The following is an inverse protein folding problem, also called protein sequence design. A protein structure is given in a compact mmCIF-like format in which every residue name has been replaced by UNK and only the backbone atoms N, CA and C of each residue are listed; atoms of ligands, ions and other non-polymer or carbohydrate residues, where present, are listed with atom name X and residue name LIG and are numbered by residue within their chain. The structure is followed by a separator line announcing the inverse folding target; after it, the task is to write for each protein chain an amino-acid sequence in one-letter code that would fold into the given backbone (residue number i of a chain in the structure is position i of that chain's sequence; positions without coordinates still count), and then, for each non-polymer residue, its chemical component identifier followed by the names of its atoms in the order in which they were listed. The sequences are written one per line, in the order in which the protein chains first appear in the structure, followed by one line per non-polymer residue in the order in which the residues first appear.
data_IF_757254811226
#
_entry.id   IF_757254811226
#
_cell.length_a   1.000
_cell.length_b   1.000
_cell.length_c   1.000
_cell.angle_alpha   90.00
_cell.angle_beta   90.00
_cell.angle_gamma   90.00
#
_symmetry.space_group_name_H-M   'P 1'
#
loop_
_entity.id
_entity.type
_entity.pdbx_description
1 polymer ?
#
# COMPACT_ATOMS: atom_id res chain seq x y z
N UNK A 1 -8.44 -46.14 24.75
CA UNK A 1 -9.67 -46.21 25.33
C UNK A 1 -10.42 -44.94 26.18
N UNK A 2 -11.49 -44.00 26.23
CA UNK A 2 -12.11 -43.04 26.29
C UNK A 2 -12.02 -41.85 25.61
N UNK A 3 -12.99 -41.43 24.87
CA UNK A 3 -14.50 -41.03 25.01
C UNK A 3 -14.07 -39.33 24.90
N UNK A 4 -14.80 -38.93 23.27
CA UNK A 4 -15.14 -37.80 22.79
C UNK A 4 -16.46 -36.79 24.34
N UNK A 5 -16.06 -35.89 24.19
CA UNK A 5 -16.96 -34.88 24.74
C UNK A 5 -17.54 -33.76 23.89
N UNK A 6 -18.33 -33.71 22.91
CA UNK A 6 -19.35 -32.60 22.05
C UNK A 6 -19.72 -31.83 22.82
N UNK A 7 -19.78 -30.55 23.02
CA UNK A 7 -20.64 -29.97 23.80
C UNK A 7 -21.16 -28.96 22.33
N UNK A 8 -22.66 -28.99 21.69
CA UNK A 8 -23.03 -28.26 20.92
C UNK A 8 -24.13 -27.14 22.20
N UNK A 9 -23.86 -25.83 21.63
CA UNK A 9 -24.59 -24.98 22.23
C UNK A 9 -25.52 -24.58 21.21
N UNK A 10 -26.52 -24.54 20.86
CA UNK A 10 -27.49 -23.49 19.98
C UNK A 10 -27.81 -22.40 20.72
N UNK A 11 -27.38 -21.31 20.31
CA UNK A 11 -28.30 -19.77 20.86
C UNK A 11 -29.17 -19.45 19.38
N UNK A 12 -30.48 -19.31 19.88
CA UNK A 12 -31.55 -19.11 19.38
C UNK A 12 -31.45 -17.19 18.45
N UNK A 13 -32.46 -17.55 17.59
CA UNK A 13 -33.00 -15.83 17.31
C UNK A 13 -33.72 -15.05 18.15
N UNK A 14 -33.23 -13.94 17.92
CA UNK A 14 -34.79 -13.10 18.25
C UNK A 14 -34.84 -12.05 17.06
N UNK A 15 -35.66 -11.87 17.02
CA UNK A 15 -36.63 -11.13 16.02
C UNK A 15 -37.51 -9.95 16.72
N UNK A 16 -36.91 -8.73 16.60
CA UNK A 16 -37.87 -7.60 17.11
C UNK A 16 -38.05 -6.55 16.33
N UNK A 17 -39.21 -6.25 15.43
CA UNK A 17 -40.22 -5.53 14.68
C UNK A 17 -40.20 -4.32 15.55
N UNK A 18 -39.67 -2.84 15.13
CA UNK A 18 -40.34 -1.87 15.50
C UNK A 18 -40.65 -0.88 14.68
N UNK A 19 -42.19 -0.44 13.80
CA UNK A 19 -42.07 0.82 13.42
C UNK A 19 -42.76 1.87 13.64
N UNK A 20 -42.48 2.33 13.03
CA UNK A 20 -42.35 4.09 13.70
C UNK A 20 -42.54 5.25 12.63
N UNK A 21 -43.77 5.46 12.49
CA UNK A 21 -43.89 6.51 11.41
C UNK A 21 -43.41 8.22 12.05
N UNK A 22 -42.89 8.89 10.52
CA UNK A 22 -43.02 10.64 11.36
C UNK A 22 -42.88 11.38 9.91
N UNK A 23 -43.55 11.68 9.57
CA UNK A 23 -44.04 12.58 8.48
C UNK A 23 -42.99 14.63 8.68
N UNK A 24 -42.21 14.95 7.83
CA UNK A 24 -41.97 16.36 7.92
C UNK A 24 -41.96 16.89 6.66
N UNK A 25 -42.59 17.15 6.09
CA UNK A 25 -41.68 17.97 4.46
C UNK A 25 -41.69 19.68 5.36
N UNK A 26 -40.83 20.07 4.70
CA UNK A 26 -40.39 21.71 4.33
C UNK A 26 -39.57 22.18 3.32
N UNK A 27 -40.34 22.71 2.32
CA UNK A 27 -39.90 22.49 1.00
C UNK A 27 -39.38 24.39 1.21
N UNK A 28 -38.05 25.12 0.99
CA UNK A 28 -37.93 26.14 0.76
C UNK A 28 -37.20 25.94 -0.82
N UNK A 29 -37.86 26.95 -1.47
CA UNK A 29 -37.70 27.44 -2.88
C UNK A 29 -36.30 28.82 -2.91
N UNK A 30 -35.52 28.76 -3.74
CA UNK A 30 -34.61 29.56 -3.90
C UNK A 30 -34.45 30.00 -5.65
N UNK A 31 -34.46 30.77 -5.92
CA UNK A 31 -35.09 31.53 -7.47
C UNK A 31 -33.55 31.13 -8.08
N UNK A 32 -33.42 31.44 -9.47
CA UNK A 32 -32.25 31.19 -10.68
C UNK A 32 -31.45 32.04 -10.48
N UNK A 33 -30.27 32.47 -10.31
CA UNK A 33 -29.60 33.66 -10.89
C UNK A 33 -29.35 33.60 -11.91
N UNK A 34 -29.46 34.73 -13.06
CA UNK A 34 -29.13 34.98 -14.46
C UNK A 34 -27.60 35.44 -14.45
N UNK A 35 -27.67 34.31 -15.21
CA UNK A 35 -26.09 34.50 -16.62
C UNK A 35 -25.97 35.93 -17.43
N UNK A 36 -25.12 36.55 -17.64
CA UNK A 36 -24.93 37.33 -18.53
C UNK A 36 -24.56 36.93 -19.62
N UNK A 37 -25.13 36.66 -20.36
CA UNK A 37 -24.21 36.54 -21.62
C UNK A 37 -23.56 38.21 -22.36
N UNK A 38 -22.18 37.90 -22.72
CA UNK A 38 -21.61 38.95 -22.95
C UNK A 38 -20.98 38.01 -24.58
N UNK A 39 -20.80 38.40 -25.97
CA UNK A 39 -20.66 37.88 -27.11
C UNK A 39 -20.13 39.33 -27.79
N UNK A 40 -18.99 39.12 -27.61
CA UNK A 40 -17.86 39.48 -28.60
C UNK A 40 -16.78 38.80 -29.43
N UNK A 41 -17.58 38.39 -30.54
CA UNK A 41 -16.50 37.92 -31.58
C UNK A 41 -15.11 38.84 -31.45
N UNK A 42 -13.80 38.61 -31.39
CA UNK A 42 -12.64 38.68 -31.81
C UNK A 42 -12.03 37.00 -32.54
N UNK A 43 -11.72 37.80 -33.30
CA UNK A 43 -10.96 36.81 -34.72
C UNK A 43 -9.23 36.91 -33.88
N UNK A 44 -8.54 35.72 -33.24
CA UNK A 44 -6.90 36.13 -33.61
C UNK A 44 -6.74 34.11 -34.15
N UNK A 45 -6.03 34.84 -35.18
CA UNK A 45 -5.14 34.17 -36.17
C UNK A 45 -4.45 33.19 -35.94
N UNK A 46 -4.44 31.93 -36.25
CA UNK A 46 -3.75 30.67 -35.69
C UNK A 46 -1.81 31.20 -36.08
N UNK A 47 -1.85 30.55 -34.73
CA UNK A 47 -0.02 30.48 -34.46
C UNK A 47 0.29 29.39 -33.58
N UNK A 48 0.38 28.10 -34.85
CA UNK A 48 0.87 26.94 -33.86
C UNK A 48 2.37 27.27 -33.81
N UNK A 49 2.55 27.00 -32.47
CA UNK A 49 4.11 26.42 -32.48
C UNK A 49 3.89 24.73 -31.92
N UNK A 50 4.80 24.66 -33.02
CA UNK A 50 5.47 22.53 -33.34
C UNK A 50 5.99 22.45 -31.83
N UNK A 51 4.73 21.11 -31.30
CA UNK A 51 4.74 20.61 -30.12
C UNK A 51 6.23 19.99 -29.95
N UNK A 52 6.96 20.40 -28.90
CA UNK A 52 7.71 19.82 -28.04
C UNK A 52 6.93 19.07 -27.24
N UNK A 53 6.39 17.99 -27.48
CA UNK A 53 5.90 16.40 -26.78
C UNK A 53 7.48 16.72 -25.47
N UNK A 54 7.01 17.36 -24.37
CA UNK A 54 7.44 17.14 -23.50
C UNK A 54 7.75 15.93 -22.82
N UNK A 55 8.43 14.91 -23.09
CA UNK A 55 8.27 13.38 -22.62
C UNK A 55 8.41 13.37 -21.40
N UNK A 56 7.92 14.36 -20.63
CA UNK A 56 7.96 13.80 -19.17
C UNK A 56 7.05 13.10 -18.34
N UNK A 57 6.97 11.78 -19.06
CA UNK A 57 6.33 11.10 -17.97
C UNK A 57 6.90 10.87 -16.61
N UNK A 58 6.77 11.86 -15.63
CA UNK A 58 7.35 11.20 -14.34
C UNK A 58 6.65 10.45 -13.99
N UNK A 59 7.37 9.24 -13.66
CA UNK A 59 6.64 8.44 -12.32
C UNK A 59 5.99 9.17 -11.29
N UNK A 60 4.36 8.92 -11.78
CA UNK A 60 3.23 9.29 -10.77
C UNK A 60 3.27 7.78 -9.60
N UNK A 61 3.98 8.86 -8.36
CA UNK A 61 3.79 8.60 -7.15
C UNK A 61 2.25 8.02 -6.81
N UNK A 62 2.01 6.57 -6.53
CA UNK A 62 0.42 6.27 -6.11
C UNK A 62 0.74 5.42 -4.85
N UNK A 63 -0.14 6.22 -3.75
CA UNK A 63 -1.03 5.37 -2.94
C UNK A 63 -1.70 4.89 -2.58
N UNK A 64 -2.25 3.35 -2.40
CA UNK A 64 -3.34 3.10 -2.35
C UNK A 64 -3.92 2.57 -1.34
N UNK A 65 -4.96 2.39 -1.06
CA UNK A 65 -5.97 2.17 0.39
C UNK A 65 -6.44 0.99 -0.28
N UNK A 66 -6.34 -0.14 1.12
CA UNK A 66 -6.29 -1.43 0.81
C UNK A 66 -6.33 -1.88 2.14
N UNK A 67 -6.46 -3.45 2.45
CA UNK A 67 -5.92 -4.34 2.91
C UNK A 67 -4.69 -5.71 3.06
N UNK A 68 -4.61 -6.31 3.40
CA UNK A 68 -3.40 -7.82 3.44
C UNK A 68 -3.83 -8.17 2.07
N UNK A 69 -5.36 -8.36 1.51
CA UNK A 69 -6.05 -9.13 0.48
C UNK A 69 -5.34 -8.38 -0.76
N UNK A 70 -5.21 -7.24 -0.64
CA UNK A 70 -4.50 -6.36 -1.57
C UNK A 70 -2.92 -6.54 -1.87
N UNK A 71 -2.20 -6.59 -0.63
CA UNK A 71 -0.73 -7.39 -0.73
C UNK A 71 -0.87 -8.44 -1.08
N UNK A 72 -1.60 -9.59 -1.03
CA UNK A 72 -1.72 -10.85 -1.26
C UNK A 72 -1.75 -10.94 -2.88
N UNK A 73 -2.49 -9.91 -3.69
CA UNK A 73 -2.72 -10.03 -5.02
C UNK A 73 -1.98 -9.38 -5.73
N UNK A 74 -1.30 -8.22 -5.29
CA UNK A 74 -0.18 -7.91 -6.25
C UNK A 74 1.39 -8.74 -5.49
N UNK A 75 1.51 -9.43 -4.72
CA UNK A 75 2.51 -10.44 -4.89
C UNK A 75 2.33 -11.70 -5.86
N UNK A 76 1.09 -12.09 -5.69
CA UNK A 76 0.87 -12.68 -7.02
C UNK A 76 0.79 -12.12 -8.08
N UNK A 77 0.37 -11.00 -8.72
CA UNK A 77 0.83 -10.65 -9.93
C UNK A 77 2.27 -10.20 -10.47
N UNK A 78 2.90 -10.37 -9.32
CA UNK A 78 4.17 -10.05 -9.62
C UNK A 78 4.74 -11.60 -9.79
N UNK A 79 4.03 -12.43 -9.96
CA UNK A 79 4.78 -14.06 -10.46
C UNK A 79 5.85 -13.80 -11.41
N UNK A 80 6.94 -14.78 -11.56
CA UNK A 80 7.80 -14.47 -12.07
C UNK A 80 9.06 -13.60 -11.89
N UNK A 81 8.95 -12.81 -10.29
CA UNK A 81 9.74 -11.69 -10.21
C UNK A 81 10.26 -12.13 -8.56
N UNK A 82 11.63 -11.79 -8.12
CA UNK A 82 11.71 -11.56 -6.43
C UNK A 82 10.79 -10.47 -6.54
N UNK A 83 10.03 -10.24 -4.91
CA UNK A 83 9.05 -9.35 -4.84
C UNK A 83 10.09 -8.85 -3.08
N UNK A 84 10.21 -7.57 -3.01
CA UNK A 84 10.59 -7.30 -1.43
C UNK A 84 9.52 -6.15 -1.00
N UNK A 85 8.89 -6.91 -0.03
CA UNK A 85 7.43 -5.79 1.12
C UNK A 85 8.59 -5.19 1.63
N UNK A 86 8.74 -4.03 1.97
CA UNK A 86 8.80 -2.73 3.26
C UNK A 86 7.63 -2.45 4.32
N UNK A 87 7.59 -2.62 5.45
CA UNK A 87 6.82 -2.41 6.12
C UNK A 87 6.85 -1.54 7.36
N UNK A 88 6.26 0.03 6.91
CA UNK A 88 6.87 1.04 7.34
C UNK A 88 6.44 1.91 7.96
N UNK A 89 6.53 3.39 8.79
CA UNK A 89 5.85 4.44 8.95
C UNK A 89 6.40 5.48 9.26
N UNK A 90 5.71 6.86 8.40
CA UNK A 90 6.41 8.25 8.72
C UNK A 90 7.01 8.49 10.20
N UNK A 91 6.75 7.85 11.32
CA UNK A 91 6.69 7.88 12.78
C UNK A 91 7.69 6.88 12.92
N UNK A 92 8.58 5.94 12.19
CA UNK A 92 9.69 5.51 12.51
C UNK A 92 10.48 5.99 12.01
N UNK A 93 11.47 6.35 12.58
CA UNK A 93 12.91 7.48 12.41
C UNK A 93 13.87 6.36 11.80
N UNK A 94 14.26 4.94 11.97
CA UNK A 94 15.11 4.01 11.47
C UNK A 94 14.15 3.60 9.68
N UNK A 95 12.61 3.47 9.71
CA UNK A 95 12.53 3.24 8.31
C UNK A 95 12.57 4.82 7.65
N UNK A 96 12.43 5.63 7.89
CA UNK A 96 12.53 7.15 7.43
C UNK A 96 13.93 6.96 6.83
N UNK A 97 14.57 6.72 7.61
CA UNK A 97 16.64 7.09 7.04
C UNK A 97 16.52 5.68 6.28
N UNK A 98 15.99 4.83 6.31
CA UNK A 98 16.43 3.60 5.33
C UNK A 98 15.54 3.59 4.04
N UNK A 99 14.38 4.51 3.84
CA UNK A 99 13.91 4.77 2.72
C UNK A 99 14.49 5.23 1.90
N UNK A 100 15.48 6.16 1.60
CA UNK A 100 15.91 6.22 0.13
C UNK A 100 16.48 4.65 -0.42
N UNK A 101 17.54 4.12 0.03
CA UNK A 101 18.18 3.00 0.02
C UNK A 101 17.10 1.72 -0.26
N UNK A 102 16.15 1.77 0.08
CA UNK A 102 15.12 1.06 -0.51
C UNK A 102 14.87 1.24 -2.16
N UNK A 103 14.70 2.85 -2.29
CA UNK A 103 14.30 3.24 -3.47
C UNK A 103 15.42 3.06 -4.56
N UNK A 104 16.38 3.08 -3.83
CA UNK A 104 18.39 2.54 -5.03
C UNK A 104 17.74 1.35 -5.06
N UNK A 105 17.53 0.65 -4.32
CA UNK A 105 17.61 -0.73 -4.61
C UNK A 105 16.29 -1.28 -5.52
N UNK A 106 15.32 -1.19 -5.61
CA UNK A 106 14.61 -1.18 -6.23
C UNK A 106 14.81 -0.63 -7.90
N UNK A 107 15.29 0.84 -7.78
CA UNK A 107 16.06 1.20 -9.33
C UNK A 107 17.07 0.44 -9.98
N UNK A 108 17.70 -0.18 -9.28
CA UNK A 108 18.76 -0.65 -9.74
C UNK A 108 18.80 -1.94 -10.08
N UNK A 109 17.76 -2.97 -9.55
CA UNK A 109 16.95 -4.28 -9.66
C UNK A 109 15.95 -4.84 -10.46
N UNK A 110 15.61 -3.58 -10.73
CA UNK A 110 13.73 -3.28 -11.62
C UNK A 110 13.78 -4.28 -12.36
N UNK A 111 14.64 -4.17 -13.69
CA UNK A 111 15.76 -4.77 -14.86
C UNK A 111 15.45 -6.10 -14.77
N UNK A 112 16.49 -6.11 -13.51
CA UNK A 112 16.89 -8.04 -13.30
C UNK A 112 15.63 -8.69 -12.75
N UNK A 113 14.64 -8.01 -12.49
CA UNK A 113 13.03 -8.56 -11.97
C UNK A 113 12.63 -8.83 -10.52
N UNK A 114 13.35 -7.33 -10.14
CA UNK A 114 12.99 -7.39 -8.78
C UNK A 114 11.64 -6.28 -8.76
N UNK A 115 10.58 -6.29 -7.90
CA UNK A 115 9.46 -5.96 -7.65
C UNK A 115 9.47 -5.69 -6.25
N UNK A 116 9.26 -3.68 -5.93
CA UNK A 116 9.15 -3.57 -4.59
C UNK A 116 7.74 -2.91 -3.86
N UNK A 117 7.56 -3.55 -2.92
CA UNK A 117 6.40 -3.42 -2.45
C UNK A 117 6.14 -2.10 -1.24
N UNK A 118 5.63 -0.96 -0.72
CA UNK A 118 5.79 -0.44 0.31
C UNK A 118 4.72 -0.74 0.97
N UNK A 119 4.41 -0.92 2.49
CA UNK A 119 3.09 -1.35 3.34
C UNK A 119 3.10 -0.42 4.10
N UNK A 120 2.35 1.12 5.00
CA UNK A 120 2.63 1.77 5.40
C UNK A 120 1.39 1.26 6.71
N UNK A 121 2.36 1.12 8.15
CA UNK A 121 1.78 1.02 9.26
C UNK A 121 1.10 2.62 9.69
N UNK A 122 0.80 3.61 9.31
CA UNK A 122 0.42 4.83 9.31
C UNK A 122 -1.54 4.58 9.64
N UNK A 123 -2.26 5.62 9.99
CA UNK A 123 -3.40 5.74 10.49
C UNK A 123 -4.42 6.24 9.09
N UNK A 124 -5.30 5.80 8.85
CA UNK A 124 -5.49 6.14 7.26
C UNK A 124 -5.85 7.42 7.52
N UNK A 125 -6.24 8.31 8.19
CA UNK A 125 -5.93 9.85 8.23
C UNK A 125 -4.66 9.76 7.86
N UNK A 126 -3.72 9.73 7.90
CA UNK A 126 -2.17 10.14 7.81
C UNK A 126 -2.21 10.13 6.24
N UNK A 127 -2.70 9.50 5.72
CA UNK A 127 -2.29 9.29 3.90
C UNK A 127 -1.99 10.99 2.98
N UNK A 128 -2.18 12.09 3.53
CA UNK A 128 -2.07 13.14 2.99
C UNK A 128 0.12 13.52 2.90
N UNK A 129 0.23 13.23 4.89
CA UNK A 129 1.48 13.09 5.13
C UNK A 129 2.47 12.15 4.38
N UNK A 130 1.86 10.36 4.58
CA UNK A 130 2.37 9.26 3.45
C UNK A 130 2.22 9.61 2.41
N UNK A 131 1.65 10.17 1.39
CA UNK A 131 2.11 10.74 0.19
C UNK A 131 2.70 11.52 0.08
N UNK A 132 2.85 12.54 0.61
CA UNK A 132 4.26 13.82 0.79
C UNK A 132 5.28 13.11 0.82
N UNK A 133 5.58 11.94 1.84
CA UNK A 133 6.87 11.65 1.89
C UNK A 133 7.58 10.67 1.02
N UNK A 134 6.42 9.53 0.30
CA UNK A 134 6.56 8.42 -0.77
C UNK A 134 7.01 9.63 -2.03
N UNK A 135 6.44 10.92 -1.98
CA UNK A 135 6.77 11.37 -3.52
C UNK A 135 7.99 12.38 -3.40
N UNK A 136 8.60 12.96 -2.15
CA UNK A 136 9.92 13.58 -1.75
C UNK A 136 10.80 11.89 -1.43
N UNK A 137 10.40 11.27 -1.88
CA UNK A 137 10.99 9.68 -2.01
C UNK A 137 11.37 9.50 -2.82
N UNK A 138 10.73 10.00 -4.21
CA UNK A 138 10.57 9.33 -6.00
C UNK A 138 10.21 7.92 -5.65
N UNK A 139 9.04 7.02 -4.35
CA UNK A 139 8.82 5.72 -4.82
C UNK A 139 7.64 5.83 -5.52
N UNK A 140 8.17 4.97 -6.87
CA UNK A 140 7.40 5.02 -8.56
C UNK A 140 7.05 3.44 -8.40
N UNK A 141 7.35 2.93 -6.76
CA UNK A 141 6.57 0.97 -6.65
C UNK A 141 5.69 1.37 -6.34
N UNK A 142 4.99 -0.13 -6.11
CA UNK A 142 3.77 -0.32 -5.39
C UNK A 142 3.50 0.25 -4.15
N UNK A 143 2.82 1.14 -3.79
CA UNK A 143 2.64 1.75 -2.01
C UNK A 143 1.09 1.74 -1.55
N UNK A 144 0.77 0.52 -0.17
CA UNK A 144 -0.45 0.47 0.51
C UNK A 144 -0.83 1.57 1.55
N UNK A 145 -1.72 1.60 1.50
CA UNK A 145 -2.12 2.90 3.48
C UNK A 145 -3.11 1.37 3.49
N UNK A 146 -3.08 0.11 4.54
CA UNK A 146 -3.90 -0.15 4.94
C UNK A 146 -4.91 0.84 6.20
N UNK A 147 -6.13 0.03 5.96
CA UNK A 147 -7.45 0.23 6.65
C UNK A 147 -7.29 0.48 8.41
N UNK A 148 -6.15 -0.67 8.32
CA UNK A 148 -5.77 -1.23 10.20
C UNK A 148 -5.15 0.09 11.08
N UNK A 149 -4.34 0.96 10.59
CA UNK A 149 -3.71 2.02 11.19
C UNK A 149 -3.26 1.03 11.69
N UNK A 150 -1.87 1.74 12.98
CA UNK A 150 -1.17 0.92 14.17
C UNK A 150 -1.85 0.38 15.28
N UNK A 151 -0.87 -1.02 14.86
CA UNK A 151 -1.50 -1.90 16.26
C UNK A 151 -1.50 -3.28 16.04
N UNK A 152 -1.89 -3.88 16.96
CA UNK A 152 -2.12 -5.33 16.69
C UNK A 152 -2.66 -6.17 15.66
N UNK A 153 -3.89 -5.22 15.25
CA UNK A 153 -4.78 -5.13 14.03
C UNK A 153 -4.14 -5.60 12.67
N UNK A 154 -2.85 -4.51 12.27
CA UNK A 154 -1.89 -4.46 11.49
C UNK A 154 -0.59 -5.68 11.50
N UNK A 155 0.04 -5.92 12.93
CA UNK A 155 0.62 -6.73 12.82
C UNK A 155 -0.21 -8.45 12.69
N UNK A 156 -1.63 -8.59 13.07
CA UNK A 156 -1.44 -9.28 12.95
C UNK A 156 -2.15 -10.17 11.45
N UNK A 157 -2.60 -8.52 10.63
CA UNK A 157 -3.14 -9.07 9.26
C UNK A 157 -2.40 -9.31 8.37
N UNK A 158 -1.00 -8.59 8.70
CA UNK A 158 0.48 -9.13 7.96
C UNK A 158 1.33 -9.69 8.34
N UNK A 159 0.86 -10.55 9.40
CA UNK A 159 1.51 -12.13 10.02
C UNK A 159 3.42 -11.25 10.25
N UNK A 160 3.46 -9.85 11.31
CA UNK A 160 4.20 -9.78 11.57
C UNK A 160 4.61 -9.84 12.80
N UNK A 161 5.84 -10.60 13.13
CA UNK A 161 6.28 -10.61 14.61
C UNK A 161 7.08 -9.76 15.34
N UNK A 162 7.50 -8.78 14.82
CA UNK A 162 7.96 -7.53 15.49
C UNK A 162 7.72 -5.94 15.03
N UNK A 163 7.87 -4.86 15.59
CA UNK A 163 7.57 -3.58 15.30
C UNK A 163 8.14 -3.25 13.72
N UNK A 164 8.24 -2.32 13.29
CA UNK A 164 9.12 -1.56 11.46
C UNK A 164 10.20 -0.71 12.18
N UNK A 165 11.28 -1.21 11.39
CA UNK A 165 11.02 -1.38 10.13
C UNK A 165 10.84 -3.20 9.99
N UNK A 166 9.98 -3.61 8.99
CA UNK A 166 10.49 -4.88 8.96
C UNK A 166 9.95 -5.47 7.09
N UNK A 167 10.64 -6.11 7.35
CA UNK A 167 10.62 -6.93 5.93
C UNK A 167 10.59 -8.23 5.38
N UNK A 168 10.34 -8.71 4.12
CA UNK A 168 9.21 -9.89 3.89
C UNK A 168 10.06 -9.70 1.87
N UNK A 169 10.72 -10.43 1.87
CA UNK A 169 11.47 -10.95 0.87
C UNK A 169 11.05 -12.17 0.15
N UNK A 170 9.84 -12.37 -1.21
CA UNK A 170 9.43 -13.61 -1.71
C UNK A 170 10.18 -14.26 -2.83
N UNK A 171 10.21 -15.66 -3.05
CA UNK A 171 10.62 -15.76 -4.87
C UNK A 171 9.50 -15.54 -5.34
N UNK A 172 10.39 -15.61 -7.19
CA UNK A 172 9.76 -15.47 -7.85
C UNK A 172 8.60 -16.64 -8.25
N UNK A 173 8.45 -17.55 -7.07
CA UNK A 173 7.35 -18.35 -7.16
C UNK A 173 6.04 -17.22 -6.22
N UNK A 174 6.49 -16.40 -5.64
CA UNK A 174 5.68 -15.64 -4.29
C UNK A 174 5.49 -16.27 -3.05
N UNK A 175 6.72 -17.48 -3.01
CA UNK A 175 6.92 -17.81 -1.76
C UNK A 175 8.02 -16.98 -0.80
N UNK A 176 7.34 -16.79 0.63
CA UNK A 176 8.40 -16.03 1.29
C UNK A 176 9.26 -17.00 1.71
N UNK A 177 10.57 -16.40 1.67
CA UNK A 177 12.12 -16.99 1.94
C UNK A 177 12.80 -16.34 3.14
N UNK A 178 12.41 -15.02 3.47
CA UNK A 178 13.28 -14.87 4.06
C UNK A 178 12.26 -13.26 4.73
N UNK A 179 12.52 -13.29 6.18
CA UNK A 179 12.16 -12.21 7.00
C UNK A 179 13.14 -11.29 7.40
N UNK A 180 12.88 -9.59 7.60
CA UNK A 180 14.27 -8.71 8.47
C UNK A 180 13.71 -7.99 8.63
N UNK A 181 14.37 -7.86 10.19
CA UNK A 181 14.44 -6.54 10.95
C UNK A 181 15.52 -6.13 11.85
N UNK A 182 15.21 -4.69 12.53
CA UNK A 182 16.49 -4.00 13.06
C UNK A 182 17.03 -4.96 14.51
N UNK A 183 16.04 -5.28 14.80
CA UNK A 183 16.16 -6.42 16.23
C UNK A 183 15.76 -7.73 15.46
N UNK A 184 16.11 -9.20 15.05
CA UNK A 184 16.00 -10.21 14.69
C UNK A 184 15.84 -10.88 15.72
N UNK A 185 16.10 -10.72 17.11
CA UNK A 185 15.87 -11.34 18.05
C UNK A 185 14.89 -12.06 18.78
N UNK A 186 14.61 -13.57 18.85
CA UNK A 186 13.36 -14.36 19.07
C UNK A 186 12.64 -13.60 17.90
N UNK A 187 12.65 -13.63 16.97
CA UNK A 187 12.30 -13.93 15.94
C UNK A 187 12.43 -15.20 14.77
N UNK A 188 12.05 -16.15 14.97
CA UNK A 188 11.94 -17.24 14.15
C UNK A 188 12.22 -17.08 12.92
N UNK A 189 12.96 -17.47 11.62
CA UNK A 189 13.75 -17.17 10.58
C UNK A 189 13.55 -15.89 9.91
N UNK A 190 13.88 -14.87 11.09
CA UNK A 190 14.29 -13.61 10.57
C UNK A 190 15.65 -13.19 10.65
N UNK A 191 16.30 -12.69 9.91
CA UNK A 191 17.69 -11.95 9.92
C UNK A 191 17.76 -10.75 10.09
N UNK A 192 19.00 -9.94 10.01
CA UNK A 192 19.18 -8.62 9.93
C UNK A 192 18.82 -7.79 8.65
N UNK A 193 18.13 -6.77 8.74
CA UNK A 193 18.07 -5.85 7.44
C UNK A 193 19.21 -5.53 6.85
N UNK A 194 20.36 -5.96 7.62
CA UNK A 194 21.51 -5.95 6.26
C UNK A 194 21.88 -6.70 5.57
N UNK A 195 20.90 -7.97 5.34
CA UNK A 195 21.72 -8.82 4.36
C UNK A 195 20.58 -8.88 4.01
N UNK A 196 19.46 -7.60 3.17
CA UNK A 196 18.31 -7.47 2.78
C UNK A 196 19.02 -7.97 0.91
N UNK A 197 20.44 -6.46 0.87
CA UNK A 197 20.42 -6.56 -0.87
C UNK A 197 21.28 -8.05 -0.98
N UNK A 198 22.08 -8.75 0.28
CA UNK A 198 23.00 -9.89 -0.58
C UNK A 198 21.42 -10.69 -0.48
N UNK A 199 20.42 -10.76 -0.06
CA UNK A 199 19.41 -12.10 -0.48
C UNK A 199 18.65 -11.91 -1.30
N UNK A 200 18.55 -10.23 -1.98
CA UNK A 200 17.96 -10.35 -3.16
C UNK A 200 18.82 -10.40 -4.35
N UNK A 201 19.56 -10.39 -4.16
CA UNK A 201 20.60 -10.74 -5.23
C UNK A 201 21.12 -12.21 -5.55
N UNK A 202 20.89 -12.98 -4.22
CA UNK A 202 20.91 -14.63 -4.53
C UNK A 202 19.34 -14.97 -5.56
N UNK A 203 18.61 -14.37 -4.97
CA UNK A 203 16.70 -14.97 -5.51
C UNK A 203 17.18 -14.38 -6.92
N UNK A 204 17.56 -13.27 -7.45
CA UNK A 204 17.82 -13.08 -8.83
C UNK A 204 18.58 -13.38 -9.60
N UNK A 205 19.74 -14.33 -9.10
CA UNK A 205 20.50 -15.17 -10.06
C UNK A 205 19.49 -16.33 -10.04
N UNK A 206 18.73 -16.68 -9.00
CA UNK A 206 18.00 -18.00 -9.20
C UNK A 206 16.85 -17.97 -10.77
N UNK A 207 16.33 -16.92 -11.05
CA UNK A 207 15.49 -16.21 -12.03
C UNK A 207 16.15 -16.55 -13.41
N UNK A 208 17.44 -16.08 -13.07
CA UNK A 208 18.19 -15.46 -14.64
C UNK A 208 18.83 -16.96 -15.39
N UNK A 209 18.97 -18.03 -14.43
CA UNK A 209 19.36 -19.65 -14.81
C UNK A 209 18.27 -20.50 -15.67
#
# INVERSE_FOLDING_TARGET
MKRLNQTKALWALAVLTATGFGSGCDSKTAAPIAIPTDNSADSFTDNSPTGHRDSQEGSRVVLVDGSNQTLTDWIAKHHGKVVLVDFWATWCGPCVKGFPHLVELSNKHRDAGLAVISVSMNEPKDRPSVLAFLERQKADFENLLPEYGAGSKFLEAFDLRGDVPFYKLYDSKGVLRFSFSDDPSGIENCESIEKIDSRVEALLKEISQ
#
